data_IF_258368477336
#
_entry.id   IF_258368477336
#
_cell.length_a   1.000
_cell.length_b   1.000
_cell.length_c   1.000
_cell.angle_alpha   90.00
_cell.angle_beta   90.00
_cell.angle_gamma   90.00
#
_symmetry.space_group_name_H-M   'P 1'
#
loop_
_entity.id
_entity.type
_entity.pdbx_description
1 polymer ?
#
# COMPACT_ATOMS: atom_id res chain seq x y z
N UNK A 1 37.44 54.57 -14.51
CA UNK A 1 37.78 52.84 -15.16
C UNK A 1 38.69 52.09 -14.64
N UNK A 2 38.56 51.60 -13.83
CA UNK A 2 38.14 49.91 -13.96
C UNK A 2 37.43 48.96 -13.21
N UNK A 3 36.97 49.58 -11.61
CA UNK A 3 36.89 49.33 -10.24
C UNK A 3 35.51 49.72 -10.47
N UNK A 4 34.47 49.56 -11.41
CA UNK A 4 32.95 49.31 -11.36
C UNK A 4 32.70 47.68 -12.26
N UNK A 5 33.44 47.52 -13.19
CA UNK A 5 32.97 46.24 -14.19
C UNK A 5 33.08 44.91 -13.53
N UNK A 6 34.01 44.91 -12.56
CA UNK A 6 34.64 44.15 -11.14
C UNK A 6 33.20 43.31 -9.93
N UNK A 7 32.72 44.60 -9.99
CA UNK A 7 31.45 44.16 -8.84
C UNK A 7 30.17 43.54 -9.83
N UNK A 8 30.20 43.93 -10.88
CA UNK A 8 29.05 43.48 -11.73
C UNK A 8 29.35 41.81 -12.22
N UNK A 9 30.41 41.48 -12.37
CA UNK A 9 30.91 40.24 -13.02
C UNK A 9 30.90 39.26 -11.67
N UNK A 10 30.76 39.70 -10.53
CA UNK A 10 31.12 38.66 -9.39
C UNK A 10 29.47 38.61 -9.05
N UNK A 11 28.47 39.36 -9.04
CA UNK A 11 26.77 39.57 -9.24
C UNK A 11 26.65 38.24 -10.61
N UNK A 12 27.30 37.69 -11.52
CA UNK A 12 26.83 37.10 -13.04
C UNK A 12 27.60 35.51 -12.16
N UNK A 13 28.25 35.50 -11.51
CA UNK A 13 29.10 34.49 -10.97
C UNK A 13 28.13 33.83 -10.01
N UNK A 14 27.53 35.08 -9.12
CA UNK A 14 26.30 34.76 -7.94
C UNK A 14 25.25 33.76 -8.03
N UNK A 15 25.15 34.29 -9.90
CA UNK A 15 23.65 34.06 -10.26
C UNK A 15 24.10 32.23 -11.28
N UNK A 16 24.91 31.97 -10.95
CA UNK A 16 25.60 30.86 -11.65
C UNK A 16 25.86 29.80 -10.73
N UNK A 17 25.79 30.28 -9.05
CA UNK A 17 25.56 29.05 -8.02
C UNK A 17 24.40 28.29 -7.77
N UNK A 18 24.46 27.12 -8.85
CA UNK A 18 23.38 26.28 -8.76
C UNK A 18 22.18 26.09 -8.95
N UNK A 19 21.25 26.48 -10.04
CA UNK A 19 19.96 25.92 -10.18
C UNK A 19 20.45 24.19 -9.37
N UNK A 20 18.90 24.38 -8.95
CA UNK A 20 18.90 22.63 -8.74
C UNK A 20 19.65 21.57 -8.01
N UNK A 21 19.43 21.76 -6.38
CA UNK A 21 19.17 20.20 -5.74
C UNK A 21 18.79 20.84 -4.62
N UNK A 22 17.34 20.98 -3.74
CA UNK A 22 16.82 19.24 -4.00
C UNK A 22 15.59 19.84 -3.57
N UNK A 23 14.54 18.71 -3.96
CA UNK A 23 13.27 18.88 -4.03
C UNK A 23 12.56 18.68 -2.64
N UNK A 24 11.66 19.00 -2.64
CA UNK A 24 10.18 18.35 -1.19
C UNK A 24 11.00 17.50 -0.37
N UNK A 25 11.00 18.25 0.59
CA UNK A 25 11.04 16.95 1.83
C UNK A 25 9.71 16.90 2.52
N UNK A 26 9.31 16.06 1.53
CA UNK A 26 7.90 15.19 1.70
C UNK A 26 9.30 13.76 2.36
N UNK A 27 8.44 13.37 3.75
CA UNK A 27 8.89 12.64 4.56
C UNK A 27 9.45 11.38 3.81
N UNK A 28 9.88 10.57 2.85
CA UNK A 28 10.70 9.73 2.81
C UNK A 28 9.61 8.26 2.70
N UNK A 29 8.55 8.42 2.40
CA UNK A 29 8.11 7.10 2.07
C UNK A 29 7.91 6.85 0.90
N UNK A 30 8.54 5.27 0.38
CA UNK A 30 8.56 4.82 -0.85
C UNK A 30 6.94 4.54 -1.29
N UNK A 31 6.51 5.78 -2.24
CA UNK A 31 5.84 5.77 -3.16
C UNK A 31 5.80 4.49 -4.27
N UNK A 32 5.58 3.32 -3.59
CA UNK A 32 6.04 1.84 -4.57
C UNK A 32 4.71 2.27 -5.85
N UNK A 33 4.92 2.13 -7.25
CA UNK A 33 4.13 1.90 -8.27
C UNK A 33 2.62 1.51 -7.48
N UNK A 34 1.58 2.22 -7.56
CA UNK A 34 0.34 1.54 -7.47
C UNK A 34 -0.06 0.28 -8.38
N UNK A 35 -0.03 -0.86 -8.03
CA UNK A 35 0.04 -1.73 -8.49
C UNK A 35 -2.19 -1.80 -9.23
N UNK A 36 -1.96 -1.29 -10.38
CA UNK A 36 -3.10 -0.80 -10.54
C UNK A 36 -4.76 -1.16 -10.11
N UNK A 37 -4.91 -0.35 -8.87
CA UNK A 37 -5.65 -0.68 -7.67
C UNK A 37 -7.34 -0.74 -8.55
N UNK A 38 -7.42 -1.71 -8.68
CA UNK A 38 -9.02 -2.23 -9.58
C UNK A 38 -10.01 -0.81 -8.88
N UNK A 39 -10.81 -0.27 -9.36
CA UNK A 39 -11.62 0.59 -9.22
C UNK A 39 -12.17 0.41 -8.28
N UNK A 40 -13.14 -0.82 -8.08
CA UNK A 40 -13.68 -1.16 -7.03
C UNK A 40 -13.00 -1.49 -5.15
N UNK A 41 -11.58 -0.91 -5.41
CA UNK A 41 -11.25 -0.94 -3.87
C UNK A 41 -11.26 0.90 -3.56
N UNK A 42 -11.57 1.34 -4.79
CA UNK A 42 -12.21 2.76 -3.83
C UNK A 42 -13.84 3.04 -3.26
N UNK A 43 -13.91 2.01 -2.52
CA UNK A 43 -15.29 1.78 -1.82
C UNK A 43 -14.39 2.48 -0.23
N UNK A 44 -15.52 3.59 -0.03
CA UNK A 44 -15.27 4.60 1.20
C UNK A 44 -15.46 3.67 2.61
N UNK A 45 -14.93 2.64 2.42
CA UNK A 45 -15.19 1.50 3.56
C UNK A 45 -14.19 0.11 3.53
N UNK A 46 -12.99 0.18 3.09
CA UNK A 46 -12.32 -0.59 2.77
C UNK A 46 -11.11 -0.43 4.31
N UNK A 47 -11.12 -1.10 5.24
CA UNK A 47 -10.37 -1.64 6.55
C UNK A 47 -8.79 -1.16 6.29
N UNK A 48 -8.12 -0.04 6.84
CA UNK A 48 -7.18 0.56 6.91
C UNK A 48 -5.74 -0.23 6.67
N UNK A 49 -6.56 -1.31 7.32
CA UNK A 49 -5.13 -2.51 7.42
C UNK A 49 -4.81 -3.13 5.90
N UNK A 50 -6.52 -3.80 4.90
CA UNK A 50 -6.50 -3.35 3.92
C UNK A 50 -5.54 -3.28 2.87
N UNK A 51 -5.40 -1.39 3.12
CA UNK A 51 -4.97 -0.76 2.14
C UNK A 51 -3.29 -0.65 2.81
N UNK A 52 -3.03 -1.15 3.72
CA UNK A 52 -2.12 -0.96 4.47
C UNK A 52 -1.10 -2.44 3.87
N UNK A 53 -1.84 -3.54 3.83
CA UNK A 53 -1.17 -4.77 2.84
C UNK A 53 -0.99 -4.46 1.81
N UNK A 54 0.23 -4.20 0.97
CA UNK A 54 0.31 -4.34 -0.38
C UNK A 54 0.56 -5.66 -0.54
N UNK A 55 -0.26 -6.91 -0.60
CA UNK A 55 0.18 -8.02 -0.90
C UNK A 55 -0.24 -8.32 -2.33
N UNK A 56 0.71 -8.56 -2.81
CA UNK A 56 0.17 -8.33 -4.60
C UNK A 56 -0.11 -9.73 -5.12
N UNK A 57 0.06 -10.65 -4.18
CA UNK A 57 -0.20 -12.26 -4.55
C UNK A 57 -1.09 -12.66 -4.22
N UNK A 58 -2.32 -12.56 -3.98
CA UNK A 58 -3.25 -12.59 -4.07
C UNK A 58 -4.50 -13.33 -4.53
N UNK A 59 -4.03 -14.47 -5.78
CA UNK A 59 -4.97 -14.59 -6.96
C UNK A 59 -5.99 -15.51 -6.96
N UNK A 60 -7.24 -14.93 -7.26
CA UNK A 60 -8.29 -15.59 -7.14
C UNK A 60 -8.33 -16.94 -8.37
N UNK A 61 -7.67 -17.08 -8.98
CA UNK A 61 -7.38 -18.14 -10.51
C UNK A 61 -7.97 -19.52 -9.40
N UNK A 62 -8.73 -20.14 -9.70
CA UNK A 62 -9.25 -21.38 -9.23
C UNK A 62 -9.78 -21.48 -7.95
N UNK A 63 -10.12 -20.00 -7.04
CA UNK A 63 -11.29 -20.20 -5.99
C UNK A 63 -12.58 -20.33 -6.75
N UNK A 64 -13.20 -21.62 -5.93
CA UNK A 64 -14.57 -21.65 -5.92
C UNK A 64 -15.12 -20.12 -5.17
N UNK A 65 -16.56 -20.14 -6.07
CA UNK A 65 -17.60 -18.81 -5.43
C UNK A 65 -17.56 -18.29 -3.74
N UNK A 66 -18.06 -19.56 -3.20
CA UNK A 66 -17.71 -19.89 -1.98
C UNK A 66 -16.60 -19.60 -1.35
N UNK A 67 -15.28 -19.68 -1.47
CA UNK A 67 -14.25 -20.01 -1.10
C UNK A 67 -13.57 -18.34 -0.72
N UNK A 68 -13.24 -18.58 0.80
CA UNK A 68 -12.49 -17.64 0.92
C UNK A 68 -11.08 -18.08 1.26
N UNK A 69 -9.80 -16.64 1.26
CA UNK A 69 -9.02 -17.35 0.95
C UNK A 69 -8.04 -16.38 2.23
N UNK A 70 -7.02 -17.14 2.67
CA UNK A 70 -6.26 -16.33 4.34
C UNK A 70 -5.37 -15.09 4.02
N UNK A 71 -5.57 -14.53 4.50
CA UNK A 71 -4.62 -13.09 4.06
C UNK A 71 -3.39 -13.88 5.16
N UNK A 72 -2.21 -13.49 4.34
CA UNK A 72 -0.75 -14.25 4.55
C UNK A 72 -0.55 -13.69 5.92
N UNK A 73 0.05 -12.49 6.23
CA UNK A 73 0.30 -11.57 7.45
C UNK A 73 -0.66 -11.34 8.56
N UNK A 74 -1.65 -11.67 8.37
CA UNK A 74 -2.90 -11.11 9.33
C UNK A 74 -3.87 -12.12 9.96
N UNK A 75 -4.12 -12.44 10.81
CA UNK A 75 -4.79 -13.61 10.88
C UNK A 75 -6.40 -13.24 10.76
N UNK A 76 -6.80 -11.30 11.42
CA UNK A 76 -7.93 -11.04 11.54
C UNK A 76 -8.41 -11.16 10.17
N UNK A 77 -7.64 -10.67 8.52
CA UNK A 77 -7.73 -10.42 7.44
C UNK A 77 -8.32 -11.95 6.61
N UNK A 78 -8.91 -11.54 5.28
CA UNK A 78 -9.26 -12.21 4.71
C UNK A 78 -9.27 -12.15 3.26
N UNK A 79 -9.48 -12.67 2.43
CA UNK A 79 -10.15 -11.88 0.90
C UNK A 79 -11.33 -12.95 0.56
N UNK A 80 -12.08 -12.27 -0.26
CA UNK A 80 -13.15 -13.14 -0.85
C UNK A 80 -12.95 -12.58 -2.66
N UNK A 81 -13.24 -13.50 -3.18
CA UNK A 81 -12.96 -13.39 -4.47
C UNK A 81 -14.04 -12.98 -5.23
N UNK A 82 -14.17 -12.00 -6.61
CA UNK A 82 -15.36 -11.78 -7.18
C UNK A 82 -14.77 -11.34 -8.52
N UNK A 83 -15.06 -12.77 -9.44
CA UNK A 83 -14.82 -12.94 -10.59
C UNK A 83 -12.45 -13.18 -10.30
N UNK A 84 -11.97 -12.41 -11.19
CA UNK A 84 -10.42 -12.40 -10.94
C UNK A 84 -9.75 -11.04 -9.46
N UNK A 85 -10.79 -10.33 -8.81
CA UNK A 85 -10.58 -9.61 -8.01
C UNK A 85 -10.51 -10.15 -6.53
N UNK A 86 -9.49 -9.94 -5.68
CA UNK A 86 -9.54 -10.33 -4.14
C UNK A 86 -9.92 -9.17 -3.72
N UNK A 87 -11.33 -8.93 -2.82
CA UNK A 87 -11.00 -8.14 -1.83
C UNK A 87 -11.14 -8.43 -0.37
N UNK A 88 -10.16 -7.45 0.09
CA UNK A 88 -9.88 -8.09 1.54
C UNK A 88 -10.86 -7.21 2.49
N UNK A 89 -10.96 -8.42 3.39
CA UNK A 89 -11.97 -7.89 4.59
C UNK A 89 -11.11 -8.20 5.46
N UNK A 90 -12.19 -7.43 7.13
CA UNK A 90 -11.46 -7.68 8.41
C UNK A 90 -12.25 -8.89 8.93
N UNK A 91 -12.04 -9.70 9.52
CA UNK A 91 -12.94 -10.14 10.78
C UNK A 91 -13.50 -9.27 12.41
N UNK A 92 -14.47 -9.72 12.96
CA UNK A 92 -14.81 -8.87 14.09
C UNK A 92 -13.56 -9.37 14.66
N UNK A 93 -13.49 -7.65 15.22
CA UNK A 93 -12.45 -7.47 16.18
C UNK A 93 -11.99 -8.76 17.36
N UNK A 94 -10.63 -9.66 17.46
CA UNK A 94 -10.99 -10.66 18.42
C UNK A 94 -11.14 -12.12 17.67
N UNK A 95 -11.17 -11.77 16.36
CA UNK A 95 -11.63 -13.54 15.47
C UNK A 95 -10.44 -13.28 14.94
N UNK A 96 -9.84 -14.35 14.29
CA UNK A 96 -9.45 -14.99 12.80
C UNK A 96 -9.65 -15.51 12.31
N UNK A 97 -9.93 -15.39 10.86
CA UNK A 97 -9.76 -16.35 9.90
C UNK A 97 -9.74 -17.70 9.84
N UNK A 98 -10.97 -18.80 9.99
CA UNK A 98 -10.07 -19.95 9.82
C UNK A 98 -10.45 -20.68 8.15
N UNK A 99 -9.53 -20.69 7.59
CA UNK A 99 -9.57 -21.42 6.18
C UNK A 99 -10.03 -22.47 5.88
N UNK A 100 -10.45 -23.63 6.70
CA UNK A 100 -11.12 -24.82 6.88
C UNK A 100 -12.40 -24.85 6.58
N UNK A 101 -13.08 -23.82 7.56
CA UNK A 101 -14.94 -23.67 7.59
C UNK A 101 -14.91 -22.03 6.72
N UNK A 102 -14.21 -21.69 6.25
CA UNK A 102 -14.55 -20.37 5.42
C UNK A 102 -15.21 -19.27 6.15
N UNK A 103 -14.80 -19.16 7.66
CA UNK A 103 -15.86 -18.01 8.77
C UNK A 103 -14.61 -17.43 9.87
N UNK A 104 -15.06 -16.44 9.99
CA UNK A 104 -14.09 -15.58 11.65
C UNK A 104 -14.34 -16.88 12.75
N UNK A 105 -12.84 -17.51 13.21
CA UNK A 105 -13.39 -18.07 14.50
C UNK A 105 -12.25 -17.96 15.50
N UNK A 106 -12.58 -18.16 17.22
CA UNK A 106 -11.79 -17.63 17.57
C UNK A 106 -10.32 -18.19 17.60
N UNK A 107 -9.32 -17.56 17.82
CA UNK A 107 -7.72 -18.05 17.33
C UNK A 107 -7.15 -19.03 17.72
N UNK A 108 -7.58 -19.57 18.40
CA UNK A 108 -6.89 -21.02 18.94
C UNK A 108 -7.83 -22.12 18.55
N UNK A 109 -8.73 -21.99 17.57
CA UNK A 109 -9.59 -22.74 16.42
C UNK A 109 -9.66 -22.30 15.33
N UNK A 110 -9.18 -21.21 14.62
CA UNK A 110 -8.96 -20.79 13.32
C UNK A 110 -8.43 -21.59 12.25
N UNK A 111 -6.66 -22.15 13.45
CA UNK A 111 -5.65 -22.68 12.80
C UNK A 111 -4.83 -21.61 12.18
N UNK A 112 -4.75 -20.61 12.15
CA UNK A 112 -4.15 -19.27 11.55
C UNK A 112 -2.55 -20.06 11.93
N UNK A 113 -1.65 -20.43 10.79
CA UNK A 113 -0.31 -20.47 10.84
C UNK A 113 0.73 -18.84 10.37
N UNK A 114 0.99 -18.34 10.85
CA UNK A 114 1.72 -17.38 10.42
C UNK A 114 3.03 -17.55 10.76
#
# INVERSE_FOLDING_TARGET
>A
MATHTLLFSILLLGLWGCLAHDLNADNGHPVLPLPQVHPLLYRNNIPARCVASYVADVSCAGVGEDQLLPHPADCELFYYCVGDVAICRQCPAGLHFNPIKHVCDYANRAGCRQ
#
